data_IF_156177546045
#
_entry.id   IF_156177546045
#
_cell.length_a   1.000
_cell.length_b   1.000
_cell.length_c   1.000
_cell.angle_alpha   90.00
_cell.angle_beta   90.00
_cell.angle_gamma   90.00
#
_symmetry.space_group_name_H-M   'P 1'
#
loop_
_entity.id
_entity.type
_entity.pdbx_description
1 polymer ?
#
# COMPACT_ATOMS: atom_id res chain seq x y z
N UNK A 1 12.62 -25.58 -4.03
CA UNK A 1 12.22 -25.36 -3.34
C UNK A 1 13.17 -25.12 -1.98
N UNK A 2 13.23 -23.75 -1.19
CA UNK A 2 13.10 -23.91 -0.17
C UNK A 2 11.98 -22.17 0.09
N UNK A 3 10.59 -22.68 0.34
CA UNK A 3 9.81 -21.57 0.67
C UNK A 3 10.20 -21.04 2.25
N UNK A 4 10.51 -20.22 2.69
CA UNK A 4 10.32 -19.34 3.28
C UNK A 4 10.92 -18.04 3.31
N UNK A 5 9.73 -17.24 2.69
CA UNK A 5 9.91 -15.91 3.00
C UNK A 5 9.13 -15.88 3.83
N UNK A 6 10.12 -15.79 5.13
CA UNK A 6 10.06 -15.45 6.56
C UNK A 6 9.75 -13.59 6.72
N UNK A 7 8.43 -13.75 7.01
CA UNK A 7 8.03 -12.63 7.37
C UNK A 7 8.71 -12.15 8.59
N UNK A 8 9.55 -11.43 8.35
CA UNK A 8 10.63 -10.48 9.63
C UNK A 8 9.63 -9.47 10.02
N UNK A 9 8.33 -9.04 10.07
CA UNK A 9 7.85 -8.42 10.94
C UNK A 9 7.29 -9.16 11.94
N UNK A 10 8.39 -9.32 13.32
CA UNK A 10 8.07 -9.54 14.36
C UNK A 10 6.09 -9.17 14.96
N UNK A 11 5.95 -10.72 14.95
CA UNK A 11 4.58 -10.31 15.51
C UNK A 11 3.16 -10.34 14.77
N UNK A 12 2.38 -11.34 14.44
CA UNK A 12 1.49 -11.65 13.36
C UNK A 12 0.39 -11.46 14.40
N UNK A 13 -0.33 -10.70 13.95
CA UNK A 13 -2.02 -10.52 14.98
C UNK A 13 -2.80 -9.41 13.56
N UNK A 14 -3.91 -10.17 13.07
CA UNK A 14 -4.39 -9.68 11.61
C UNK A 14 -4.84 -7.90 12.04
N UNK A 15 -4.98 -7.61 11.16
CA UNK A 15 -5.45 -5.90 10.26
C UNK A 15 -5.67 -4.75 11.29
N UNK A 16 -5.47 -4.52 12.83
CA UNK A 16 -5.94 -3.57 13.47
C UNK A 16 -5.47 -2.51 13.90
N UNK A 17 -3.82 -2.30 13.00
CA UNK A 17 -3.36 -1.08 13.69
C UNK A 17 -2.60 0.13 12.79
N UNK A 18 -3.18 -0.18 11.29
CA UNK A 18 -3.01 1.26 11.12
C UNK A 18 -3.09 2.39 11.68
N UNK A 19 -2.26 3.40 12.24
CA UNK A 19 -2.69 4.33 12.62
C UNK A 19 -2.48 5.05 11.57
N UNK A 20 -3.59 5.81 11.58
CA UNK A 20 -4.30 7.48 11.00
C UNK A 20 -2.89 7.93 11.06
N UNK A 21 -2.18 8.37 10.50
CA UNK A 21 -1.22 9.60 10.54
C UNK A 21 -1.48 10.99 9.54
N UNK A 22 -2.45 11.72 10.38
CA UNK A 22 -2.86 12.66 9.99
C UNK A 22 -2.02 13.60 10.38
N UNK A 23 -1.02 14.06 10.02
CA UNK A 23 0.43 15.33 10.20
C UNK A 23 0.30 16.71 9.96
N UNK A 24 -1.23 17.08 9.32
CA UNK A 24 -1.39 18.63 9.13
C UNK A 24 -2.69 19.25 9.50
N UNK A 25 -3.02 20.55 9.73
CA UNK A 25 -3.99 21.30 9.76
C UNK A 25 -4.85 21.05 8.03
N UNK A 26 -5.60 20.32 6.99
CA UNK A 26 -5.81 20.42 6.20
C UNK A 26 -5.83 18.88 5.53
N UNK A 27 -4.55 17.82 6.21
CA UNK A 27 -4.70 16.95 5.73
C UNK A 27 -5.90 15.98 5.39
N UNK A 28 -6.00 15.34 3.97
CA UNK A 28 -7.07 13.92 4.28
C UNK A 28 -7.08 13.35 5.46
N UNK A 29 -8.29 13.07 5.71
CA UNK A 29 -8.64 12.38 7.23
C UNK A 29 -8.40 10.89 7.27
N UNK A 30 -8.49 10.47 6.25
CA UNK A 30 -8.05 8.71 5.96
C UNK A 30 -7.03 8.50 5.03
N UNK A 31 -6.17 9.40 5.28
CA UNK A 31 -4.38 8.80 4.58
C UNK A 31 -4.25 7.58 5.22
N UNK A 32 -3.84 6.21 4.61
CA UNK A 32 -3.31 5.08 4.40
C UNK A 32 -1.78 5.28 4.20
N UNK A 33 -0.61 4.69 4.42
CA UNK A 33 0.82 4.12 4.70
C UNK A 33 0.65 4.36 3.30
N UNK A 34 1.64 4.10 2.36
CA UNK A 34 2.29 3.20 1.29
C UNK A 34 2.50 1.60 1.10
N UNK A 35 3.48 1.44 2.15
CA UNK A 35 2.91 -0.26 2.36
C UNK A 35 1.94 -1.05 2.17
N UNK A 36 0.82 -0.50 2.76
CA UNK A 36 0.04 -0.75 2.93
C UNK A 36 -1.04 -1.62 1.65
N UNK A 37 -0.06 -0.41 0.10
CA UNK A 37 -0.71 -0.59 -1.08
C UNK A 37 0.20 -1.73 -1.91
N UNK A 38 1.51 -2.25 -1.36
CA UNK A 38 2.28 -2.52 -2.34
C UNK A 38 2.00 -3.96 -2.22
N UNK A 39 1.45 -4.92 -1.53
CA UNK A 39 0.99 -6.18 -1.53
C UNK A 39 -0.32 -6.30 -2.65
N UNK A 40 -1.17 -5.63 -2.66
CA UNK A 40 -2.39 -5.78 -2.99
C UNK A 40 -1.73 -5.40 -4.58
N UNK A 41 -1.01 -4.84 -5.13
CA UNK A 41 -0.63 -3.99 -6.29
C UNK A 41 1.00 -5.23 -7.41
N UNK A 42 1.05 -5.57 -6.27
CA UNK A 42 1.85 -7.09 -6.76
C UNK A 42 1.33 -8.20 -7.11
N UNK A 43 -0.09 -8.48 -6.48
CA UNK A 43 -0.70 -9.79 -6.72
C UNK A 43 -1.68 -9.35 -7.79
N UNK A 44 -2.40 -8.21 -7.63
CA UNK A 44 -3.34 -7.91 -8.88
C UNK A 44 -3.20 -7.13 -10.57
N UNK A 45 -1.79 -6.80 -10.15
CA UNK A 45 -1.32 -6.01 -11.49
C UNK A 45 0.15 -6.55 -11.74
N UNK A 46 0.00 -7.07 -12.88
CA UNK A 46 1.37 -7.37 -13.96
C UNK A 46 2.14 -5.81 -13.89
N UNK A 47 3.68 -6.53 -14.29
CA UNK A 47 4.47 -5.31 -14.49
C UNK A 47 3.94 -4.14 -15.64
N UNK A 48 3.73 -2.78 -15.60
CA UNK A 48 3.38 -2.16 -16.66
C UNK A 48 2.17 -2.13 -16.67
N UNK A 49 1.33 -2.83 -15.68
CA UNK A 49 -0.29 -3.05 -15.94
C UNK A 49 -0.57 -1.60 -15.17
N UNK A 50 -1.97 -1.24 -15.69
CA UNK A 50 -2.99 -0.06 -14.63
C UNK A 50 -3.66 -0.65 -13.79
N UNK A 51 -3.33 0.83 -13.03
CA UNK A 51 -3.81 0.64 -11.28
C UNK A 51 -4.47 1.68 -11.26
N UNK A 52 -6.05 1.55 -11.29
CA UNK A 52 -6.97 2.05 -10.94
C UNK A 52 -7.69 2.44 -9.69
N UNK A 53 -7.37 3.45 -8.74
CA UNK A 53 -8.09 3.80 -7.73
C UNK A 53 -9.38 4.93 -7.82
N UNK A 54 -10.09 4.46 -7.99
CA UNK A 54 -11.62 5.69 -7.99
C UNK A 54 -11.78 7.21 -7.23
N UNK A 55 -11.22 6.67 -5.94
CA UNK A 55 -11.12 7.51 -4.54
C UNK A 55 -9.54 7.98 -4.40
N UNK A 56 -8.95 8.37 -5.17
CA UNK A 56 -8.13 8.66 -4.96
C UNK A 56 -7.00 9.09 -3.65
N UNK A 57 -8.29 10.13 -3.37
CA UNK A 57 -7.95 11.09 -2.12
C UNK A 57 -6.31 11.72 -2.24
N UNK A 58 -5.62 11.15 -1.12
CA UNK A 58 -4.08 11.89 -1.13
C UNK A 58 -3.25 11.47 -2.36
N UNK A 59 -4.05 10.46 -3.07
CA UNK A 59 -2.61 9.92 -4.44
C UNK A 59 -2.12 8.87 -3.78
N UNK A 60 -1.60 7.91 -2.77
CA UNK A 60 -1.14 7.40 -1.68
C UNK A 60 -0.94 5.78 -3.08
N UNK A 61 -2.02 5.23 -3.78
CA UNK A 61 -1.88 4.19 -4.20
C UNK A 61 -1.35 4.82 -5.70
N UNK A 62 -1.17 5.90 -6.66
CA UNK A 62 -0.48 6.19 -7.75
C UNK A 62 0.69 6.70 -7.46
N UNK A 63 1.11 6.69 -5.84
CA UNK A 63 2.71 6.80 -5.56
C UNK A 63 3.25 5.21 -5.99
N UNK A 64 2.50 4.92 -5.26
CA UNK A 64 2.84 3.21 -4.88
C UNK A 64 3.29 2.54 -6.48
N UNK A 65 1.81 2.81 -7.02
CA UNK A 65 2.00 1.81 -8.48
C UNK A 65 2.89 2.40 -9.39
N UNK A 66 3.50 3.52 -9.47
CA UNK A 66 4.50 4.15 -9.88
C UNK A 66 5.77 3.83 -9.51
N UNK A 67 6.09 3.54 -8.19
CA UNK A 67 7.29 3.21 -7.55
C UNK A 67 7.52 1.60 -8.16
N UNK A 68 6.57 0.69 -8.06
CA UNK A 68 6.76 -0.80 -8.62
C UNK A 68 6.74 -0.65 -10.26
N UNK A 69 6.57 0.26 -10.74
CA UNK A 69 6.52 0.14 -12.31
C UNK A 69 5.39 -0.54 -12.54
N UNK A 70 4.25 0.46 -12.19
CA UNK A 70 2.81 0.40 -12.49
C UNK A 70 2.43 1.50 -13.00
N UNK A 71 1.21 2.00 -13.78
CA UNK A 71 0.79 2.89 -14.78
C UNK A 71 -0.25 3.24 -13.41
#
# INVERSE_FOLDING_TARGET
MPTTLQCKVVGCKTCRRIRLRSFHRGAHFAVFPEQLCIRPILLSCPLGGIVLDPFAGSGTIGVAARRLGRN
#
